data_IF_297242086936
#
_entry.id   IF_297242086936
#
_cell.length_a   1.000
_cell.length_b   1.000
_cell.length_c   1.000
_cell.angle_alpha   90.00
_cell.angle_beta   90.00
_cell.angle_gamma   90.00
#
_symmetry.space_group_name_H-M   'P 1'
#
loop_
_entity.id
_entity.type
_entity.pdbx_description
1 polymer ?
#
# COMPACT_ATOMS: atom_id res chain seq x y z
N UNK A 1 -14.50 -0.51 -2.62
CA UNK A 1 -14.53 -1.70 -3.76
C UNK A 1 -13.43 -1.68 -4.81
N UNK A 2 -13.75 -2.09 -5.53
CA UNK A 2 -12.28 -2.44 -6.65
C UNK A 2 -11.41 -3.11 -5.82
N UNK A 3 -11.45 -3.75 -5.18
CA UNK A 3 -10.16 -4.64 -4.53
C UNK A 3 -10.64 -6.07 -3.87
N UNK A 4 -8.87 -7.02 -4.25
CA UNK A 4 -9.20 -8.05 -3.66
C UNK A 4 -9.28 -7.80 -2.29
N UNK A 5 -8.87 -7.45 -1.30
CA UNK A 5 -9.46 -7.31 0.01
C UNK A 5 -8.02 -7.30 0.54
N UNK A 6 -7.93 -8.49 1.72
CA UNK A 6 -6.02 -8.42 2.17
C UNK A 6 -6.25 -9.56 2.81
N UNK A 7 -4.66 -9.91 3.55
CA UNK A 7 -4.18 -10.87 3.89
C UNK A 7 -3.55 -10.64 5.48
N UNK A 8 -3.97 -11.43 6.17
CA UNK A 8 -2.90 -11.16 7.79
C UNK A 8 -2.72 -13.09 7.95
N UNK A 9 -1.41 -12.96 7.85
CA UNK A 9 -0.84 -14.50 7.37
C UNK A 9 -0.68 -15.53 8.72
N UNK A 10 -1.36 -16.16 8.84
CA UNK A 10 -1.68 -17.23 10.22
C UNK A 10 -2.86 -16.95 11.07
N UNK A 11 -3.81 -15.85 9.99
CA UNK A 11 -5.18 -15.45 10.84
C UNK A 11 -6.55 -15.82 9.64
N UNK A 12 -6.64 -14.71 8.66
CA UNK A 12 -7.22 -14.43 8.12
C UNK A 12 -6.91 -13.91 6.51
N UNK A 13 -7.90 -14.06 5.59
CA UNK A 13 -7.68 -13.76 4.33
C UNK A 13 -9.06 -13.66 3.63
N UNK A 14 -9.33 -12.37 3.13
CA UNK A 14 -10.05 -12.16 1.94
C UNK A 14 -10.24 -12.68 0.70
N UNK A 15 -11.30 -13.71 0.69
CA UNK A 15 -11.51 -14.19 -0.83
C UNK A 15 -9.99 -14.55 -1.61
N UNK A 16 -9.58 -14.07 -2.72
CA UNK A 16 -8.44 -14.10 -3.26
C UNK A 16 -7.54 -13.84 -2.95
N UNK A 17 -7.64 -13.11 -1.63
CA UNK A 17 -5.96 -12.18 -1.22
C UNK A 17 -4.83 -13.35 -1.49
N UNK A 18 -4.02 -12.87 -1.53
CA UNK A 18 -2.54 -14.42 -1.73
C UNK A 18 -2.37 -15.35 -2.78
N UNK A 19 -3.63 -15.53 -3.44
CA UNK A 19 -3.74 -15.96 -4.98
C UNK A 19 -3.59 -17.79 -4.15
N UNK A 20 -3.35 -18.45 -5.46
CA UNK A 20 -3.21 -19.76 -4.79
C UNK A 20 -2.49 -20.55 -3.83
N UNK A 21 -2.32 -21.69 -3.46
CA UNK A 21 -2.29 -22.05 -1.91
C UNK A 21 -0.55 -22.01 -2.18
N UNK A 22 0.44 -22.73 -3.39
CA UNK A 22 1.57 -22.72 -3.68
C UNK A 22 2.10 -20.98 -3.33
N UNK A 23 1.63 -19.82 -3.50
CA UNK A 23 2.25 -18.56 -3.54
C UNK A 23 1.92 -18.36 -1.53
N UNK A 24 0.64 -18.45 -1.33
CA UNK A 24 0.49 -19.06 0.29
C UNK A 24 2.20 -19.72 0.69
N UNK A 25 2.52 -20.47 0.45
CA UNK A 25 3.65 -21.35 1.12
C UNK A 25 4.91 -20.92 0.73
N UNK A 26 5.20 -20.10 -0.77
CA UNK A 26 6.08 -19.38 -1.28
C UNK A 26 6.55 -18.07 -0.69
N UNK A 27 5.28 -17.35 -0.37
CA UNK A 27 5.38 -15.79 0.20
C UNK A 27 5.91 -16.29 1.77
N UNK A 28 5.15 -17.25 2.49
CA UNK A 28 5.56 -17.33 3.86
C UNK A 28 4.22 -17.07 4.47
N UNK A 29 3.18 -16.63 3.43
CA UNK A 29 1.76 -16.37 4.39
C UNK A 29 1.04 -16.84 5.04
N UNK A 30 1.89 -18.33 5.74
CA UNK A 30 0.90 -18.82 6.50
C UNK A 30 1.26 -18.49 7.99
N UNK A 31 2.01 -18.48 8.10
CA UNK A 31 2.71 -17.49 9.59
C UNK A 31 2.85 -16.02 9.64
N UNK A 32 2.65 -15.00 10.87
CA UNK A 32 2.98 -13.76 10.91
C UNK A 32 4.22 -13.54 10.41
N UNK A 33 4.77 -12.49 10.04
CA UNK A 33 6.06 -11.52 10.34
C UNK A 33 5.86 -10.46 10.56
N UNK A 34 6.82 -9.40 11.06
CA UNK A 34 6.31 -8.22 11.57
C UNK A 34 6.69 -6.73 10.88
N UNK A 35 6.32 -6.79 8.98
CA UNK A 35 5.62 -5.97 8.84
C UNK A 35 4.36 -5.69 7.73
N UNK A 36 3.48 -4.37 7.89
CA UNK A 36 2.39 -3.97 7.37
C UNK A 36 2.59 -3.46 6.34
N UNK A 37 1.67 -3.86 5.58
CA UNK A 37 1.42 -2.73 4.12
C UNK A 37 0.51 -2.05 3.45
N UNK A 38 0.60 -1.17 2.89
CA UNK A 38 -1.59 -1.12 2.50
C UNK A 38 -0.85 -0.17 1.07
N UNK A 39 -1.58 -0.74 -0.38
CA UNK A 39 -1.70 -0.36 -1.11
C UNK A 39 -2.94 0.11 -2.23
N UNK A 40 -2.98 0.45 -3.20
CA UNK A 40 -4.08 1.04 -3.90
C UNK A 40 -3.91 -0.15 -5.15
N UNK A 41 -2.81 -0.94 -5.77
CA UNK A 41 -2.88 -2.02 -6.43
C UNK A 41 -2.92 -3.49 -6.16
N UNK A 42 -4.23 -4.03 -6.47
CA UNK A 42 -4.09 -5.42 -5.76
C UNK A 42 -2.98 -6.36 -6.65
N UNK A 43 -2.63 -6.21 -7.87
CA UNK A 43 -1.78 -7.27 -8.33
C UNK A 43 -0.34 -6.35 -7.53
N UNK A 44 -0.03 -5.66 -7.44
CA UNK A 44 0.94 -5.10 -6.51
C UNK A 44 1.21 -5.25 -5.07
N UNK A 45 -0.41 -5.65 -4.96
CA UNK A 45 -0.11 -6.42 -3.17
C UNK A 45 0.72 -7.82 -3.06
N UNK A 46 -0.06 -8.75 -3.92
CA UNK A 46 1.16 -9.47 -3.87
C UNK A 46 2.41 -9.84 -4.63
N UNK A 47 2.95 -8.90 -5.00
CA UNK A 47 4.06 -8.63 -4.93
C UNK A 47 5.30 -7.92 -4.20
N UNK A 48 4.22 -7.33 -3.23
CA UNK A 48 4.61 -6.98 -1.68
C UNK A 48 5.03 -8.51 -0.91
N UNK A 49 3.99 -8.79 -1.10
CA UNK A 49 4.25 -10.27 0.02
C UNK A 49 5.45 -11.13 -0.74
N UNK A 50 5.60 -10.98 -1.92
CA UNK A 50 6.92 -11.88 -2.69
C UNK A 50 7.88 -11.52 -2.00
N UNK A 51 8.03 -9.80 -2.38
CA UNK A 51 9.53 -9.15 -2.21
C UNK A 51 9.22 -8.88 -0.38
N UNK A 52 8.77 -8.80 0.35
CA UNK A 52 8.98 -9.07 2.02
C UNK A 52 8.96 -10.25 2.14
N UNK A 53 8.81 -11.33 1.96
CA UNK A 53 8.71 -12.60 2.16
C UNK A 53 10.40 -13.24 1.92
N UNK A 54 11.02 -12.51 1.12
CA UNK A 54 12.44 -12.43 0.73
C UNK A 54 13.59 -11.40 1.33
N UNK A 55 13.18 -10.61 1.94
CA UNK A 55 14.25 -9.80 2.44
C UNK A 55 13.71 -8.97 3.59
N UNK A 56 12.84 -9.35 4.32
CA UNK A 56 11.97 -9.54 6.00
C UNK A 56 11.88 -10.73 6.56
N UNK A 57 11.27 -10.90 7.61
CA UNK A 57 10.49 -12.20 8.37
C UNK A 57 9.10 -12.84 7.57
N UNK A 58 8.74 -11.90 7.23
CA UNK A 58 7.34 -11.49 6.74
C UNK A 58 6.44 -10.74 6.78
N UNK A 59 4.55 -11.15 6.02
CA UNK A 59 3.96 -9.76 6.44
C UNK A 59 3.44 -10.15 7.00
N UNK A 60 2.66 -9.37 8.39
CA UNK A 60 2.15 -8.97 9.55
C UNK A 60 0.46 -9.10 8.98
N UNK A 61 0.29 -7.88 8.51
CA UNK A 61 -0.74 -7.46 7.72
C UNK A 61 -1.07 -6.71 6.44
N UNK A 62 -1.38 -7.21 5.09
CA UNK A 62 -1.30 -6.50 4.00
C UNK A 62 -2.89 -6.12 3.14
N UNK A 63 -2.92 -4.68 3.24
CA UNK A 63 -4.11 -4.47 2.97
C UNK A 63 -4.19 -3.97 1.65
N UNK A 64 -5.24 -3.74 0.33
CA UNK A 64 -5.11 -3.58 -0.39
C UNK A 64 -6.63 -2.30 -0.35
N UNK A 65 -6.90 -1.35 -0.75
CA UNK A 65 -7.47 -0.02 -0.31
C UNK A 65 -8.98 -0.61 -1.83
N UNK A 66 -8.05 -0.67 -2.98
CA UNK A 66 -8.99 -0.72 -4.14
C UNK A 66 -8.53 0.89 -5.03
N UNK A 67 -8.83 0.50 -6.24
CA UNK A 67 -7.94 1.59 -7.15
C UNK A 67 -9.66 2.67 -7.83
N UNK A 68 -10.73 2.64 -6.68
CA UNK A 68 -10.96 3.86 -6.94
C UNK A 68 -11.10 5.03 -6.31
N UNK A 69 -11.75 6.15 -7.05
CA UNK A 69 -11.62 7.45 -6.31
C UNK A 69 -11.81 8.00 -4.77
N UNK A 70 -13.03 7.14 -4.12
CA UNK A 70 -13.41 7.37 -3.00
C UNK A 70 -13.09 5.74 -2.43
N UNK A 71 -11.94 5.45 -2.13
CA UNK A 71 -12.28 4.07 -1.33
C UNK A 71 -12.89 4.28 -0.30
N UNK A 72 -13.18 2.93 0.26
CA UNK A 72 -14.00 3.12 1.73
C UNK A 72 -13.56 3.18 3.01
N UNK A 73 -12.06 3.48 2.92
CA UNK A 73 -11.01 3.06 4.09
C UNK A 73 -9.64 3.88 3.13
N UNK A 74 -8.86 4.60 3.99
CA UNK A 74 -7.67 5.60 3.63
C UNK A 74 -6.35 4.66 3.74
N UNK A 75 -5.27 5.38 3.20
CA UNK A 75 -4.11 5.26 3.71
C UNK A 75 -3.73 5.17 5.24
N UNK A 76 -4.36 6.17 5.58
CA UNK A 76 -4.19 6.63 6.68
C UNK A 76 -4.73 5.55 8.46
N UNK A 77 -6.23 5.53 7.96
CA UNK A 77 -7.43 4.34 8.40
C UNK A 77 -6.09 3.14 8.93
N UNK A 78 -5.55 2.63 7.71
CA UNK A 78 -4.67 1.25 8.39
C UNK A 78 -3.24 1.27 8.94
N UNK A 79 -2.86 2.69 8.43
CA UNK A 79 -1.69 3.18 8.72
C UNK A 79 -1.13 3.75 10.20
N UNK A 80 -2.45 3.94 11.11
CA UNK A 80 -3.31 4.38 12.41
C UNK A 80 -3.03 2.81 13.22
N UNK A 81 -3.97 1.72 12.67
CA UNK A 81 -3.45 0.18 13.24
C UNK A 81 -2.52 -0.22 13.07
N UNK A 82 -1.49 -0.35 12.13
CA UNK A 82 -0.35 -0.87 11.94
C UNK A 82 0.26 -0.01 12.94
N UNK A 83 0.55 1.63 13.48
CA UNK A 83 1.17 1.83 14.11
C UNK A 83 1.02 1.30 15.97
N UNK A 84 -0.45 1.27 15.98
CA UNK A 84 -0.49 0.83 17.31
C UNK A 84 -0.72 -0.89 17.70
N UNK A 85 -0.39 -1.66 16.42
CA UNK A 85 -0.12 -3.24 16.60
C UNK A 85 1.41 -3.29 16.85
N UNK A 86 1.62 -3.64 18.26
CA UNK A 86 2.86 -4.26 18.72
C UNK A 86 3.34 -4.99 18.22
N UNK A 87 2.97 -5.94 17.30
CA UNK A 87 3.69 -7.17 16.00
C UNK A 87 4.14 -6.44 14.96
N UNK A 88 3.43 -4.77 14.71
CA UNK A 88 4.32 -4.15 13.51
C UNK A 88 5.61 -3.86 13.40
N UNK A 89 6.30 -4.15 13.30
CA UNK A 89 7.73 -3.60 13.60
C UNK A 89 8.35 -2.09 11.98
N UNK A 90 7.40 -2.09 10.99
CA UNK A 90 7.59 -1.83 9.81
C UNK A 90 6.68 -1.20 8.89
N UNK A 91 5.95 -0.41 8.50
CA UNK A 91 4.85 0.13 7.52
C UNK A 91 5.44 0.15 5.93
N UNK A 92 5.30 -0.21 5.57
CA UNK A 92 5.38 -0.21 3.50
C UNK A 92 4.23 0.60 3.34
N UNK A 93 4.40 1.42 2.22
CA UNK A 93 3.20 2.22 1.63
C UNK A 93 3.55 2.05 0.64
N UNK A 94 2.81 1.61 -1.12
CA UNK A 94 2.90 1.73 -1.75
C UNK A 94 1.46 2.57 -2.41
N UNK A 95 2.19 3.97 -2.73
CA UNK A 95 1.39 5.25 -3.13
C UNK A 95 0.78 4.95 -4.97
N UNK A 96 0.56 5.94 -5.65
CA UNK A 96 -0.10 6.02 -6.45
C UNK A 96 -0.43 7.45 -6.84
N UNK A 97 -0.04 7.98 -8.63
CA UNK A 97 -0.17 8.66 -8.99
C UNK A 97 -1.82 9.08 -8.72
N UNK A 98 -1.92 10.48 -8.47
CA UNK A 98 -3.30 11.32 -7.90
C UNK A 98 -3.82 11.58 -6.57
N UNK A 99 -4.84 12.90 -6.56
CA UNK A 99 -5.62 12.65 -5.30
C UNK A 99 -4.05 13.32 -3.78
N UNK A 100 -4.22 13.75 -2.73
CA UNK A 100 -3.56 14.33 -1.82
C UNK A 100 -3.44 13.05 -0.94
N UNK A 101 -3.69 11.82 -0.70
CA UNK A 101 -4.07 11.08 0.42
C UNK A 101 -2.20 11.03 1.08
N UNK A 102 -1.66 10.63 0.66
CA UNK A 102 -0.32 10.31 1.31
C UNK A 102 0.34 11.69 1.97
N UNK A 103 -0.17 13.06 1.47
CA UNK A 103 0.44 14.34 2.00
C UNK A 103 0.19 14.34 3.74
N UNK A 104 -1.02 13.84 3.84
CA UNK A 104 -1.59 13.33 5.20
C UNK A 104 -0.32 12.29 6.17
N UNK A 105 0.26 11.34 5.63
CA UNK A 105 1.00 10.56 5.98
C UNK A 105 2.42 11.48 5.79
N UNK A 106 2.55 12.34 5.62
CA UNK A 106 3.87 13.26 5.64
C UNK A 106 3.44 14.45 6.81
N UNK A 107 2.42 14.47 6.96
CA UNK A 107 1.66 15.62 8.30
C UNK A 107 2.44 14.45 9.59
N UNK A 108 1.41 13.48 9.21
CA UNK A 108 1.38 12.58 10.58
C UNK A 108 3.00 11.83 11.15
N UNK A 109 3.68 11.98 9.79
CA UNK A 109 5.38 11.65 10.41
C UNK A 109 5.70 12.69 10.81
N UNK A 110 5.82 13.93 10.19
CA UNK A 110 6.57 15.45 11.02
C UNK A 110 5.76 15.69 12.69
N UNK A 111 4.52 15.46 12.79
CA UNK A 111 3.72 15.38 13.84
C UNK A 111 4.05 14.31 14.82
N UNK A 112 4.97 13.08 14.36
CA UNK A 112 5.31 12.29 15.32
C UNK A 112 3.95 11.36 15.55
N UNK A 113 2.75 11.24 15.05
CA UNK A 113 1.51 10.56 14.97
C UNK A 113 1.93 9.16 14.97
N UNK A 114 2.99 9.27 13.31
CA UNK A 114 2.99 7.83 13.18
C UNK A 114 4.87 7.85 13.66
N UNK A 115 5.20 6.94 14.89
CA UNK A 115 6.52 6.79 14.97
C UNK A 115 7.26 5.51 14.82
N UNK A 116 7.08 4.78 13.86
CA UNK A 116 7.39 3.56 13.05
C UNK A 116 7.68 4.00 12.37
N UNK A 117 9.27 2.91 11.69
CA UNK A 117 9.98 2.92 10.78
C UNK A 117 8.72 2.85 9.55
N UNK A 118 8.79 3.70 8.57
CA UNK A 118 7.93 3.61 7.05
C UNK A 118 8.70 3.20 6.22
N UNK A 119 8.26 3.36 4.96
CA UNK A 119 8.89 2.73 3.31
C UNK A 119 7.60 3.14 2.59
N UNK A 120 7.91 4.51 1.84
CA UNK A 120 6.53 4.32 1.33
C UNK A 120 7.32 4.44 -0.20
N UNK A 121 6.84 4.21 -1.34
CA UNK A 121 7.10 5.02 -2.55
C UNK A 121 5.58 5.20 -3.48
N UNK A 122 5.53 6.16 -3.95
CA UNK A 122 4.02 6.90 -5.34
C UNK A 122 4.82 6.52 -6.35
N UNK A 123 3.71 5.51 -7.31
CA UNK A 123 3.90 4.87 -8.65
C UNK A 123 3.26 5.86 -9.65
N UNK A 124 3.59 5.89 -11.12
CA UNK A 124 3.25 6.67 -11.83
C UNK A 124 3.98 7.62 -12.21
N UNK A 125 5.31 7.82 -11.95
CA UNK A 125 6.05 8.29 -11.98
C UNK A 125 6.35 8.74 -13.32
N UNK A 126 6.35 7.86 -14.62
CA UNK A 126 6.07 8.25 -15.82
C UNK A 126 5.04 9.05 -16.63
N UNK A 127 4.31 9.54 -15.33
CA UNK A 127 2.96 10.61 -15.69
C UNK A 127 3.32 11.83 -16.48
N UNK A 128 4.77 12.54 -15.44
CA UNK A 128 5.40 13.23 -16.01
C UNK A 128 5.98 13.57 -17.11
N UNK A 129 6.29 12.75 -17.71
CA UNK A 129 6.63 12.63 -19.38
C UNK A 129 5.81 12.65 -19.94
N UNK A 130 4.87 12.62 -19.95
CA UNK A 130 3.85 12.76 -21.02
C UNK A 130 3.34 14.45 -21.42
N UNK A 131 2.81 15.12 -22.61
CA UNK A 131 2.45 16.30 -22.85
C UNK A 131 1.09 16.32 -21.88
N UNK A 132 0.34 15.63 -22.08
CA UNK A 132 -1.40 15.46 -21.57
C UNK A 132 -1.28 14.34 -20.39
N UNK A 133 -2.27 15.14 -19.81
CA UNK A 133 -3.17 14.03 -18.84
C UNK A 133 -3.53 13.02 -19.01
N UNK A 134 -2.82 11.89 -18.54
CA UNK A 134 -3.21 10.23 -18.73
C UNK A 134 -4.02 10.04 -17.52
N UNK A 135 -4.77 9.42 -18.27
CA UNK A 135 -6.12 8.44 -16.98
C UNK A 135 -5.76 7.15 -17.09
N UNK A 136 -4.73 6.53 -15.99
CA UNK A 136 -4.47 5.42 -15.94
C UNK A 136 -5.79 4.36 -15.28
N UNK A 137 -4.84 2.90 -15.44
CA UNK A 137 -6.15 2.03 -15.48
C UNK A 137 -7.40 2.02 -13.68
N UNK A 138 -7.01 2.66 -12.82
CA UNK A 138 -7.27 2.88 -11.64
C UNK A 138 -7.88 4.31 -11.72
N UNK A 139 -9.45 4.29 -11.65
CA UNK A 139 -10.14 5.38 -10.87
C UNK A 139 -9.70 6.87 -10.83
N UNK A 140 -8.82 6.40 -9.42
CA UNK A 140 -7.89 7.63 -8.71
C UNK A 140 -6.84 8.26 -9.56
N UNK A 141 -6.04 7.07 -10.18
CA UNK A 141 -4.94 7.39 -10.97
C UNK A 141 -4.91 8.19 -12.39
N UNK A 142 -5.49 9.72 -11.65
CA UNK A 142 -5.02 11.05 -13.04
C UNK A 142 -4.94 12.20 -12.25
N UNK A 143 -3.84 12.61 -12.11
CA UNK A 143 -2.93 13.25 -11.82
C UNK A 143 -3.98 15.35 -12.04
N UNK A 144 -4.66 16.16 -11.82
CA UNK A 144 -4.74 17.10 -12.21
C UNK A 144 -4.35 18.43 -11.29
N UNK A 145 -3.54 18.62 -10.89
CA UNK A 145 -2.10 19.25 -10.42
C UNK A 145 -0.70 18.64 -10.65
N UNK A 146 0.01 19.30 -10.37
CA UNK A 146 1.55 18.83 -9.92
C UNK A 146 1.77 18.29 -8.44
N UNK A 147 0.99 18.53 -7.99
CA UNK A 147 0.93 18.09 -6.67
C UNK A 147 0.91 16.58 -6.61
N UNK A 148 -0.23 16.15 -7.28
CA UNK A 148 -0.79 14.88 -7.66
C UNK A 148 -0.25 14.05 -8.50
N UNK A 149 0.88 14.92 -8.67
CA UNK A 149 1.92 13.61 -9.38
C UNK A 149 2.89 12.76 -8.93
N UNK A 150 3.02 11.53 -8.64
CA UNK A 150 3.53 10.47 -8.30
C UNK A 150 5.15 11.31 -7.86
N UNK A 151 5.65 11.98 -8.44
CA UNK A 151 7.24 12.37 -8.27
C UNK A 151 7.11 13.75 -7.48
N UNK A 152 5.98 14.43 -7.30
CA UNK A 152 5.53 15.01 -6.37
C UNK A 152 5.71 14.83 -5.12
N UNK A 153 4.67 13.51 -4.46
CA UNK A 153 4.48 12.75 -3.62
C UNK A 153 5.77 11.92 -2.99
N UNK A 154 6.65 11.63 -4.10
CA UNK A 154 7.87 11.19 -3.85
C UNK A 154 8.87 12.19 -2.90
N UNK A 155 8.68 13.58 -2.83
CA UNK A 155 9.95 14.53 -2.92
C UNK A 155 9.38 15.23 -1.01
#
# INVERSE_FOLDING_TARGET
PASIGGIRPGCFRIGHAGGIINNIYSSKLYRPGSVCYVTRSGGLSNELNNILSLTTDGVCEGIHLGGDRYPGTSYMDHINRFNNNPEAELIVILGEVGGHEEYSICKALKSKIINKPLIAWCIGTCSSYFDTNIQFGHANACADSLAETATAKNK
#
